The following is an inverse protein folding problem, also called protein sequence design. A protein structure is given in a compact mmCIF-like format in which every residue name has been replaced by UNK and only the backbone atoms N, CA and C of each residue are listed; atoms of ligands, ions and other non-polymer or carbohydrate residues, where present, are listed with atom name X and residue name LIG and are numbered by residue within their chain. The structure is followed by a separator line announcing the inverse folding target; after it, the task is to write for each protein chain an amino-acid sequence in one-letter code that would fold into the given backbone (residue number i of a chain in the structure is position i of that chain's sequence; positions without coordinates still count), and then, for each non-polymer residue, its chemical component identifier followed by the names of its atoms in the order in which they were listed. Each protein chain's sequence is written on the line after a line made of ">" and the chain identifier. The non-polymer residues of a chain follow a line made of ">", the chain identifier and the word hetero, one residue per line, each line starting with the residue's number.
data_IF_095164206997
#
_entry.id   IF_095164206997
#
_cell.length_a   1.000
_cell.length_b   1.000
_cell.length_c   1.000
_cell.angle_alpha   90.00
_cell.angle_beta   90.00
_cell.angle_gamma   90.00
#
_symmetry.space_group_name_H-M   'P 1'
#
loop_
_entity.id
_entity.type
_entity.pdbx_description
1 polymer ?
#
# COMPACT_ATOMS: atom_id res chain seq x y z
N UNK A 1 4.77 -1.97 4.07
CA UNK A 1 4.14 -1.30 5.37
C UNK A 1 2.95 -0.40 5.43
N UNK A 2 3.76 1.01 4.55
CA UNK A 2 2.41 2.42 4.77
C UNK A 2 1.58 1.95 4.47
N UNK A 3 1.29 1.17 3.19
CA UNK A 3 -0.16 1.09 2.45
C UNK A 3 -1.24 -0.19 3.47
N UNK A 4 -0.68 -1.10 4.31
CA UNK A 4 -0.93 -2.01 4.92
C UNK A 4 -1.48 -0.95 6.30
N UNK A 5 -0.41 -0.38 6.77
CA UNK A 5 -0.73 0.48 8.16
C UNK A 5 -2.16 1.10 7.90
N UNK A 6 -2.21 2.11 6.75
CA UNK A 6 -3.22 3.00 6.42
C UNK A 6 -4.93 2.46 6.18
N UNK A 7 -4.24 0.55 5.48
CA UNK A 7 -5.72 0.25 5.27
C UNK A 7 -6.72 -0.12 6.40
N UNK A 8 -5.41 -1.11 7.26
CA UNK A 8 -5.64 -1.51 8.59
C UNK A 8 -6.39 -0.09 9.18
N UNK A 9 -5.53 0.59 9.57
CA UNK A 9 -6.24 2.04 10.60
C UNK A 9 -7.78 2.59 9.51
N UNK A 10 -7.93 2.52 8.02
CA UNK A 10 -9.02 2.84 7.66
C UNK A 10 -10.27 1.53 8.15
N UNK A 11 -9.94 0.86 8.69
CA UNK A 11 -10.99 0.02 8.79
C UNK A 11 -11.60 0.25 10.71
N UNK A 12 -10.46 0.76 11.31
CA UNK A 12 -11.28 1.77 12.80
C UNK A 12 -11.44 2.91 12.20
N UNK A 13 -13.05 3.24 12.75
CA UNK A 13 -14.34 4.22 11.70
C UNK A 13 -13.87 5.80 12.30
N UNK A 14 -13.51 5.47 13.88
CA UNK A 14 -13.58 7.35 14.18
C UNK A 14 -12.33 7.27 14.95
N UNK A 15 -11.47 6.93 15.30
CA UNK A 15 -9.96 6.66 16.51
C UNK A 15 -9.11 6.16 16.13
N UNK A 16 -8.40 6.64 14.90
CA UNK A 16 -6.68 5.30 14.81
C UNK A 16 -5.63 6.02 15.25
N UNK A 17 -5.44 6.50 16.56
CA UNK A 17 -4.92 6.92 17.57
C UNK A 17 -5.09 5.47 18.75
N UNK A 18 -6.17 5.09 18.69
CA UNK A 18 -6.36 4.30 19.93
C UNK A 18 -6.25 3.06 19.20
N UNK A 19 -6.64 2.77 17.80
CA UNK A 19 -6.30 1.75 17.33
C UNK A 19 -4.79 1.55 16.59
N UNK A 20 -4.28 2.50 16.83
CA UNK A 20 -2.60 2.03 16.52
C UNK A 20 -1.70 1.03 17.09
N UNK A 21 -1.88 1.28 19.01
CA UNK A 21 -1.55 -0.30 19.44
C UNK A 21 -2.01 -1.67 18.95
N UNK A 22 -2.49 -1.50 18.58
CA UNK A 22 -3.39 -2.73 18.21
C UNK A 22 -2.97 -2.97 16.95
N UNK A 23 -2.89 -2.41 15.96
CA UNK A 23 -2.60 -2.18 14.51
C UNK A 23 -1.39 -2.61 14.29
N UNK A 24 -0.48 -2.16 14.94
CA UNK A 24 0.76 -2.51 15.16
C UNK A 24 1.30 -3.81 15.75
N UNK A 25 0.62 -3.96 16.46
CA UNK A 25 0.45 -5.28 17.55
C UNK A 25 0.45 -6.85 16.44
N UNK A 26 -0.89 -6.70 15.93
CA UNK A 26 -1.11 -7.65 14.65
C UNK A 26 -0.27 -7.38 13.38
N UNK A 27 0.24 -6.58 13.32
CA UNK A 27 1.27 -6.43 12.38
C UNK A 27 2.40 -7.03 12.20
N UNK A 28 3.14 -6.80 13.74
CA UNK A 28 3.80 -7.92 14.03
C UNK A 28 3.87 -9.23 14.36
N UNK A 29 3.10 -9.55 14.61
CA UNK A 29 2.49 -11.09 15.20
C UNK A 29 1.94 -11.96 13.65
N UNK A 30 1.58 -10.91 12.65
CA UNK A 30 1.27 -11.90 11.37
C UNK A 30 2.01 -12.26 11.19
N UNK A 31 1.94 -13.47 10.41
CA UNK A 31 2.89 -14.48 9.14
C UNK A 31 3.07 -14.05 8.23
N UNK A 32 4.53 -14.30 8.04
CA UNK A 32 4.35 -13.62 6.26
C UNK A 32 5.02 -15.00 5.66
N UNK A 33 3.87 -14.88 5.22
CA UNK A 33 3.92 -16.58 4.54
C UNK A 33 5.31 -16.34 3.07
N UNK A 34 5.97 -15.74 2.73
CA UNK A 34 6.80 -15.50 1.97
C UNK A 34 7.94 -15.93 2.62
N UNK A 35 8.33 -16.36 3.99
CA UNK A 35 9.68 -16.31 5.04
C UNK A 35 8.82 -17.27 5.93
N UNK A 36 7.86 -17.74 6.15
CA UNK A 36 7.40 -18.54 6.69
C UNK A 36 7.33 -18.35 8.18
N UNK A 37 7.58 -16.74 8.58
CA UNK A 37 7.46 -16.25 9.78
C UNK A 37 7.12 -14.74 10.38
N UNK A 38 7.05 -14.58 11.51
CA UNK A 38 6.31 -13.05 12.30
C UNK A 38 7.45 -12.32 12.45
N UNK A 39 7.38 -10.95 12.15
CA UNK A 39 8.37 -10.18 12.14
C UNK A 39 8.90 -10.03 13.75
N UNK A 40 8.03 -10.11 14.85
CA UNK A 40 8.36 -10.42 16.48
C UNK A 40 9.33 -11.58 16.43
N UNK A 41 8.93 -13.35 16.26
CA UNK A 41 9.63 -14.19 15.95
C UNK A 41 10.89 -13.87 15.27
N UNK A 42 11.14 -13.17 14.03
CA UNK A 42 12.51 -12.42 13.55
C UNK A 42 13.46 -11.78 14.21
N UNK A 43 12.64 -10.91 15.18
CA UNK A 43 13.23 -9.78 16.04
C UNK A 43 13.73 -10.46 17.29
N UNK A 44 12.94 -11.24 18.28
CA UNK A 44 12.76 -11.95 19.38
C UNK A 44 12.83 -13.60 19.90
N UNK A 45 12.71 -14.16 18.16
CA UNK A 45 13.42 -15.42 18.06
C UNK A 45 12.22 -16.12 18.69
N UNK A 46 11.16 -15.56 19.58
CA UNK A 46 9.89 -16.41 20.04
C UNK A 46 8.84 -15.55 19.34
N UNK A 47 7.31 -16.35 19.56
CA UNK A 47 6.03 -15.62 18.36
C UNK A 47 5.68 -15.00 19.48
N UNK A 48 4.63 -13.96 19.74
CA UNK A 48 4.36 -12.73 20.31
C UNK A 48 2.79 -13.91 20.85
N UNK A 49 3.25 -13.52 22.06
CA UNK A 49 1.44 -14.00 23.21
C UNK A 49 1.22 -12.97 23.49
N UNK A 50 -0.25 -12.46 22.64
CA UNK A 50 -1.42 -12.48 23.12
C UNK A 50 -1.70 -12.75 23.97
N UNK A 51 -1.78 -11.79 25.25
CA UNK A 51 -2.81 -12.09 26.81
C UNK A 51 -4.13 -12.27 26.36
N UNK A 52 -4.58 -13.12 26.69
CA UNK A 52 -6.31 -13.91 26.55
C UNK A 52 -7.01 -12.52 26.90
N UNK A 53 -6.84 -11.82 27.32
CA UNK A 53 -7.77 -10.60 28.69
C UNK A 53 -7.71 -9.59 26.68
N UNK A 54 -7.06 -9.34 26.14
CA UNK A 54 -7.76 -8.88 24.58
C UNK A 54 -9.07 -10.01 24.00
N UNK A 55 -9.18 -10.90 24.33
CA UNK A 55 -10.25 -11.85 24.01
C UNK A 55 -10.96 -11.91 24.80
N UNK A 56 -11.32 -11.04 25.84
CA UNK A 56 -12.17 -11.63 26.72
C UNK A 56 -14.15 -11.59 25.77
N UNK A 57 -14.36 -12.57 26.56
CA UNK A 57 -15.76 -13.19 25.91
C UNK A 57 -16.73 -11.74 26.06
N UNK A 58 -17.25 -11.29 25.21
CA UNK A 58 -18.28 -10.47 25.12
C UNK A 58 -19.40 -11.72 25.45
N UNK A 59 -20.68 -11.17 26.35
CA UNK A 59 -21.81 -11.90 26.69
C UNK A 59 -22.62 -12.31 25.46
N UNK A 60 -22.71 -12.21 23.99
CA UNK A 60 -22.88 -12.66 23.03
C UNK A 60 -22.34 -13.24 22.04
N UNK A 61 -21.39 -14.46 22.90
CA UNK A 61 -21.06 -15.47 22.68
C UNK A 61 -21.53 -16.36 21.68
N UNK A 62 -21.99 -15.90 20.02
CA UNK A 62 -22.11 -17.08 19.34
C UNK A 62 -21.57 -18.20 19.50
N UNK A 63 -22.07 -19.26 19.06
CA UNK A 63 -21.87 -20.53 19.15
C UNK A 63 -20.81 -20.34 18.09
N UNK A 64 -19.24 -21.04 18.32
CA UNK A 64 -18.04 -21.04 16.93
C UNK A 64 -18.38 -21.25 15.70
N UNK A 65 -19.65 -22.35 15.38
CA UNK A 65 -19.54 -22.46 14.34
C UNK A 65 -20.51 -21.65 13.54
N UNK A 66 -21.89 -20.63 14.00
CA UNK A 66 -22.15 -19.57 13.18
C UNK A 66 -20.90 -18.42 13.34
N UNK A 67 -20.45 -18.47 14.22
CA UNK A 67 -19.07 -17.60 13.57
C UNK A 67 -18.59 -17.76 12.31
N UNK A 68 -18.18 -19.18 12.33
CA UNK A 68 -17.16 -19.62 11.17
C UNK A 68 -17.67 -19.80 9.88
N UNK A 69 -19.53 -19.75 10.25
CA UNK A 69 -20.18 -19.74 8.89
C UNK A 69 -20.40 -18.36 8.12
N UNK A 70 -20.41 -17.23 9.02
CA UNK A 70 -20.41 -16.07 8.73
C UNK A 70 -19.45 -15.57 8.31
N UNK A 71 -18.65 -15.81 8.65
CA UNK A 71 -16.89 -15.33 8.45
C UNK A 71 -16.84 -15.94 7.11
N UNK A 72 -17.13 -17.26 7.22
CA UNK A 72 -17.25 -18.00 5.58
C UNK A 72 -17.59 -17.10 4.48
N UNK A 73 -18.84 -16.75 4.80
CA UNK A 73 -20.01 -15.97 4.14
C UNK A 73 -19.44 -14.41 3.49
N UNK A 74 -18.84 -13.89 4.33
CA UNK A 74 -18.22 -12.74 4.18
C UNK A 74 -17.15 -12.62 3.35
N UNK A 75 -16.17 -13.77 3.60
CA UNK A 75 -15.16 -13.82 3.02
C UNK A 75 -15.14 -14.51 1.21
N UNK A 76 -16.32 -15.23 1.22
CA UNK A 76 -16.82 -15.76 -0.30
C UNK A 76 -17.26 -14.21 -0.50
N UNK A 77 -18.20 -13.07 -0.45
CA UNK A 77 -19.06 -12.32 -0.91
C UNK A 77 -17.49 -11.17 -1.38
N UNK A 78 -16.36 -11.56 -0.66
CA UNK A 78 -15.22 -10.66 -1.00
C UNK A 78 -14.71 -11.12 -2.41
N UNK A 79 -14.87 -11.19 -3.15
CA UNK A 79 -13.90 -12.51 -4.15
C UNK A 79 -13.09 -11.32 -4.57
N UNK A 80 -11.95 -11.92 -4.73
CA UNK A 80 -11.14 -10.90 -5.87
C UNK A 80 -11.31 -10.66 -6.75
N UNK A 81 -11.47 -9.46 -7.21
CA UNK A 81 -11.21 -8.93 -8.67
C UNK A 81 -10.07 -9.75 -9.21
N UNK A 82 -10.24 -10.36 -10.59
CA UNK A 82 -9.39 -10.21 -10.81
C UNK A 82 -8.02 -9.33 -11.17
N UNK A 83 -6.70 -9.35 -10.58
CA UNK A 83 -6.21 -8.08 -10.51
C UNK A 83 -6.03 -7.70 -12.36
N UNK A 84 -6.20 -6.86 -12.20
CA UNK A 84 -6.23 -5.69 -13.64
C UNK A 84 -4.41 -5.91 -14.08
N UNK A 85 -4.35 -7.39 -15.18
CA UNK A 85 -3.27 -7.33 -15.88
C UNK A 85 -2.43 -6.18 -16.26
N UNK A 86 -2.17 -5.40 -15.19
CA UNK A 86 -1.14 -4.43 -15.13
C UNK A 86 0.01 -5.56 -16.18
N UNK A 87 -0.72 -5.05 -17.34
CA UNK A 87 0.40 -6.15 -18.88
C UNK A 87 1.66 -5.40 -18.45
N UNK A 88 2.89 -6.34 -19.03
CA UNK A 88 3.95 -5.30 -18.41
C UNK A 88 4.25 -4.86 -20.01
N UNK A 89 3.68 -4.36 -20.40
CA UNK A 89 3.76 -3.39 -21.64
C UNK A 89 4.78 -2.51 -21.34
N UNK A 90 5.70 -2.77 -21.93
CA UNK A 90 6.94 -1.60 -21.68
C UNK A 90 6.60 -0.27 -22.00
N UNK A 91 6.83 0.55 -21.30
CA UNK A 91 6.52 1.89 -21.41
C UNK A 91 6.96 2.25 -22.89
N UNK A 92 6.28 2.85 -23.39
CA UNK A 92 6.11 3.32 -24.84
C UNK A 92 7.69 5.02 -24.36
N UNK A 93 8.74 4.85 -24.58
CA UNK A 93 9.33 6.18 -24.74
C UNK A 93 9.46 6.17 -26.46
N UNK A 94 9.42 7.18 -26.72
CA UNK A 94 9.66 7.78 -28.07
C UNK A 94 11.33 7.90 -28.19
N UNK A 95 12.17 7.39 -29.21
CA UNK A 95 13.15 7.40 -29.22
C UNK A 95 14.15 8.67 -29.51
N UNK A 96 13.03 9.54 -30.29
CA UNK A 96 13.35 10.95 -30.09
C UNK A 96 14.19 11.68 -29.18
N UNK A 97 13.53 11.17 -28.01
CA UNK A 97 13.52 11.48 -26.65
C UNK A 97 15.41 11.79 -26.15
N UNK A 98 16.04 11.10 -27.12
CA UNK A 98 17.61 10.94 -26.97
C UNK A 98 18.42 11.56 -28.03
N UNK A 99 17.32 12.37 -28.82
CA UNK A 99 17.95 13.54 -29.40
C UNK A 99 17.10 15.07 -29.04
N UNK A 100 16.09 14.94 -28.35
CA UNK A 100 15.31 16.06 -28.05
C UNK A 100 16.31 17.44 -27.43
N UNK A 101 16.19 18.55 -27.71
CA UNK A 101 16.78 19.48 -27.02
C UNK A 101 16.32 20.28 -26.01
N UNK A 102 14.60 20.02 -26.04
CA UNK A 102 13.59 20.66 -25.32
C UNK A 102 12.58 19.55 -24.91
N UNK A 103 12.26 19.60 -23.56
CA UNK A 103 11.50 18.62 -23.05
C UNK A 103 10.27 19.18 -22.19
N UNK A 104 9.18 18.70 -21.90
CA UNK A 104 8.35 19.33 -21.09
C UNK A 104 8.05 17.96 -19.97
N UNK A 105 8.02 18.55 -18.55
CA UNK A 105 8.41 17.70 -17.24
C UNK A 105 6.64 17.31 -17.00
N UNK A 106 5.93 16.59 -16.85
CA UNK A 106 4.56 16.12 -16.00
C UNK A 106 4.96 16.68 -14.91
N UNK A 107 4.06 17.55 -14.24
CA UNK A 107 3.61 18.13 -12.76
C UNK A 107 2.44 17.39 -12.33
N UNK A 108 2.60 16.20 -11.29
CA UNK A 108 1.69 15.66 -10.42
C UNK A 108 1.25 16.79 -9.28
N UNK A 109 0.88 17.54 -9.36
CA UNK A 109 0.23 18.23 -8.07
C UNK A 109 -1.14 17.83 -8.31
N UNK A 110 -1.51 17.72 -6.99
CA UNK A 110 -2.73 17.57 -6.36
C UNK A 110 -3.67 18.71 -6.09
N UNK A 111 -3.13 19.86 -6.50
CA UNK A 111 -3.93 20.98 -6.15
C UNK A 111 -5.02 21.68 -7.51
N UNK A 112 -6.08 21.59 -7.03
CA UNK A 112 -7.40 21.91 -7.59
C UNK A 112 -7.40 23.33 -8.52
N UNK A 113 -7.16 23.21 -9.84
CA UNK A 113 -7.37 23.86 -10.84
C UNK A 113 -6.78 23.61 -12.28
N UNK A 114 -7.27 24.34 -13.26
CA UNK A 114 -7.29 24.22 -14.39
C UNK A 114 -5.89 24.28 -14.90
N UNK A 115 -4.92 23.71 -14.44
CA UNK A 115 -3.50 23.95 -15.02
C UNK A 115 -3.02 22.81 -15.91
N UNK A 116 -2.15 22.85 -16.63
CA UNK A 116 -1.90 21.80 -17.50
C UNK A 116 -1.27 21.27 -16.57
N UNK A 117 -1.13 19.98 -17.28
CA UNK A 117 -0.21 18.77 -16.50
C UNK A 117 0.82 18.75 -17.00
N UNK A 118 1.40 19.62 -18.00
CA UNK A 118 3.13 19.22 -18.18
C UNK A 118 3.76 21.21 -18.34
N UNK A 119 4.66 21.27 -17.92
CA UNK A 119 5.31 22.12 -17.51
C UNK A 119 6.70 22.35 -18.10
N UNK A 120 7.23 23.35 -19.18
CA UNK A 120 8.31 23.31 -20.22
C UNK A 120 7.91 24.27 -21.31
N UNK A 121 8.42 24.61 -22.49
CA UNK A 121 9.66 23.45 -22.38
C UNK A 121 11.16 24.29 -21.83
N UNK A 122 11.63 22.77 -20.65
CA UNK A 122 13.13 23.15 -20.90
C UNK A 122 14.33 22.66 -21.06
N UNK A 123 14.95 23.63 -21.79
CA UNK A 123 16.25 22.76 -22.37
C UNK A 123 17.01 22.00 -21.90
N UNK A 124 17.43 20.49 -22.48
CA UNK A 124 18.26 19.72 -21.84
C UNK A 124 19.60 19.73 -21.83
N UNK A 125 20.24 19.71 -20.85
CA UNK A 125 21.59 19.67 -20.19
C UNK A 125 22.59 18.48 -20.63
N UNK A 126 22.22 17.21 -19.34
CA UNK A 126 22.95 16.25 -20.04
C UNK A 126 21.76 14.86 -20.19
N UNK A 127 22.22 13.83 -20.65
CA UNK A 127 21.75 12.89 -20.73
C UNK A 127 21.75 11.64 -20.41
N UNK A 128 20.78 10.93 -20.05
CA UNK A 128 21.51 9.61 -19.08
C UNK A 128 20.21 8.83 -19.44
N UNK A 129 20.98 7.19 -19.23
CA UNK A 129 20.00 6.13 -19.25
C UNK A 129 18.30 6.22 -19.19
N UNK A 130 18.36 6.77 -17.66
CA UNK A 130 17.01 6.92 -17.21
C UNK A 130 16.34 8.64 -16.54
N UNK A 131 17.77 8.94 -16.59
CA UNK A 131 17.09 10.58 -15.82
C UNK A 131 18.11 11.92 -17.35
N UNK A 132 17.61 12.83 -17.22
CA UNK A 132 17.65 13.95 -17.73
C UNK A 132 17.96 15.10 -17.42
N UNK A 133 18.94 15.85 -17.23
CA UNK A 133 19.26 17.40 -16.11
C UNK A 133 18.85 18.42 -17.16
N UNK A 134 17.97 19.03 -16.35
CA UNK A 134 17.11 20.27 -16.91
C UNK A 134 17.54 21.79 -16.90
N UNK A 135 17.43 22.57 -17.73
CA UNK A 135 17.51 23.77 -17.08
C UNK A 135 16.19 24.41 -16.81
N UNK A 136 15.87 24.33 -15.59
CA UNK A 136 15.04 25.51 -15.04
C UNK A 136 15.19 27.04 -14.61
N UNK A 137 14.35 28.00 -15.19
CA UNK A 137 14.86 28.99 -15.15
C UNK A 137 13.82 29.79 -13.68
#
# INVERSE_FOLDING_TARGET
>A
MHRQLEAALKCHNDTWYEALPAVLMGMRAALKEDIGTSPVELTFGEPMRLSGEYLSPSPDMRPASQLVKALRQKIQSLSPHQPSTHDTRPTFVSKDLNTASYVFVRTNRTDSGYQYPYTGPYPVIERGNKAYKLLIQ
#
